data_IF_648946291716
#
_entry.id   IF_648946291716
#
_cell.length_a   1.000
_cell.length_b   1.000
_cell.length_c   1.000
_cell.angle_alpha   90.00
_cell.angle_beta   90.00
_cell.angle_gamma   90.00
#
_symmetry.space_group_name_H-M   'P 1'
#
loop_
_entity.id
_entity.type
_entity.pdbx_description
1 polymer ?
#
# COMPACT_ATOMS: atom_id res chain seq x y z
N UNK A 1 56.09 23.06 -22.82
CA UNK A 1 56.34 22.32 -21.87
C UNK A 1 55.70 21.32 -20.76
N UNK A 2 55.91 19.96 -20.69
CA UNK A 2 55.68 19.19 -20.87
C UNK A 2 56.14 17.86 -19.48
N UNK A 3 55.36 18.15 -18.36
CA UNK A 3 56.19 17.36 -17.19
C UNK A 3 54.59 16.92 -16.30
N UNK A 4 54.56 15.84 -15.72
CA UNK A 4 54.41 14.41 -15.87
C UNK A 4 54.10 13.22 -15.86
N UNK A 5 53.34 12.85 -15.56
CA UNK A 5 52.21 11.63 -14.93
C UNK A 5 52.93 11.27 -13.52
N UNK A 6 52.18 10.91 -12.55
CA UNK A 6 52.56 9.55 -11.07
C UNK A 6 51.28 9.17 -11.21
N UNK A 7 51.36 8.23 -11.49
CA UNK A 7 50.41 6.82 -11.03
C UNK A 7 51.42 5.35 -10.93
N UNK A 8 51.40 4.11 -10.27
CA UNK A 8 50.36 4.22 -9.18
C UNK A 8 51.58 3.47 -8.07
N UNK A 9 50.95 3.24 -6.63
CA UNK A 9 51.36 1.95 -5.52
C UNK A 9 50.19 1.20 -5.38
N UNK A 10 50.63 0.09 -6.20
CA UNK A 10 49.98 -1.02 -5.62
C UNK A 10 50.65 -1.96 -4.71
N UNK A 11 49.99 -2.22 -3.80
CA UNK A 11 50.44 -3.25 -2.81
C UNK A 11 49.50 -4.48 -1.83
N UNK A 12 49.20 -5.70 -2.74
CA UNK A 12 49.32 -6.94 -2.02
C UNK A 12 47.58 -7.05 -1.49
N UNK A 13 46.87 -8.47 -2.76
CA UNK A 13 45.76 -9.37 -2.27
C UNK A 13 46.25 -10.03 -1.08
N UNK A 14 45.52 -10.55 0.58
CA UNK A 14 45.76 -11.33 1.44
C UNK A 14 44.21 -12.44 0.77
N UNK A 15 44.87 -13.77 0.24
CA UNK A 15 43.75 -14.77 0.44
C UNK A 15 43.79 -15.23 1.56
N UNK A 16 42.26 -15.34 1.64
CA UNK A 16 41.82 -16.23 3.23
C UNK A 16 40.42 -17.16 2.64
N UNK A 17 40.81 -18.03 2.10
CA UNK A 17 39.72 -19.13 1.53
C UNK A 17 39.57 -20.26 3.08
N UNK A 18 38.72 -19.86 4.09
CA UNK A 18 38.31 -21.06 4.88
C UNK A 18 36.55 -21.32 4.32
N UNK A 19 37.03 -23.22 4.20
CA UNK A 19 36.07 -23.73 3.48
C UNK A 19 35.23 -24.24 5.22
N UNK A 20 33.98 -23.55 4.98
CA UNK A 20 32.98 -24.35 5.98
C UNK A 20 31.72 -24.73 5.45
N UNK A 21 31.82 -25.91 4.98
CA UNK A 21 30.54 -26.74 4.75
C UNK A 21 29.95 -26.94 6.12
N UNK A 22 29.05 -26.90 6.47
CA UNK A 22 27.66 -27.04 7.19
C UNK A 22 26.55 -26.97 6.54
N UNK A 23 25.88 -28.23 6.27
CA UNK A 23 24.91 -28.27 5.74
C UNK A 23 23.67 -28.35 6.93
N UNK A 24 23.11 -27.36 7.50
CA UNK A 24 21.97 -27.41 7.95
C UNK A 24 20.35 -26.78 7.27
N UNK A 25 19.85 -27.99 7.77
CA UNK A 25 18.64 -28.04 7.25
C UNK A 25 17.33 -26.58 7.92
N UNK A 26 16.82 -26.11 6.87
CA UNK A 26 15.88 -24.93 7.65
C UNK A 26 14.68 -25.61 7.99
N UNK A 27 14.59 -25.56 9.28
CA UNK A 27 13.31 -26.14 9.87
C UNK A 27 12.70 -24.94 9.59
N UNK A 28 11.61 -25.53 9.21
CA UNK A 28 9.98 -24.50 8.81
C UNK A 28 9.81 -23.93 10.54
N UNK A 29 9.63 -22.60 9.94
CA UNK A 29 9.86 -21.50 11.45
C UNK A 29 10.00 -20.19 11.17
N UNK A 30 9.06 -19.00 11.41
CA UNK A 30 8.60 -18.26 11.86
C UNK A 30 9.51 -16.78 11.08
N UNK A 31 9.06 -16.28 9.84
CA UNK A 31 9.00 -15.58 8.78
C UNK A 31 8.36 -14.32 9.14
N UNK A 32 7.98 -13.94 10.16
CA UNK A 32 6.78 -13.02 10.58
C UNK A 32 8.16 -11.65 11.08
N UNK A 33 9.37 -11.47 10.83
CA UNK A 33 10.06 -10.50 11.08
C UNK A 33 10.27 -9.28 10.60
N UNK A 34 9.78 -9.06 9.18
CA UNK A 34 10.18 -8.24 8.07
C UNK A 34 9.12 -7.03 8.06
N UNK A 35 7.48 -7.05 8.69
CA UNK A 35 7.36 -5.62 9.02
C UNK A 35 7.40 -4.76 10.42
N UNK A 36 7.97 -4.07 10.07
CA UNK A 36 8.25 -2.95 11.40
C UNK A 36 6.47 -2.63 11.04
N UNK A 37 5.97 -2.52 11.78
CA UNK A 37 5.04 -1.68 12.23
C UNK A 37 4.86 -0.33 12.19
N UNK A 38 4.88 0.64 11.68
CA UNK A 38 4.85 2.02 11.92
C UNK A 38 4.25 2.05 13.42
N UNK A 39 4.76 3.06 14.25
CA UNK A 39 4.45 2.71 15.50
C UNK A 39 2.83 3.00 15.63
N UNK A 40 1.57 2.11 16.00
CA UNK A 40 0.76 2.51 16.10
C UNK A 40 0.17 4.28 16.51
N UNK A 41 -0.63 4.34 15.75
CA UNK A 41 -1.14 5.76 16.25
C UNK A 41 -1.66 5.52 18.03
N UNK A 42 -1.49 6.04 19.06
CA UNK A 42 -1.68 5.90 20.47
C UNK A 42 -3.19 6.09 19.84
N UNK A 43 -3.89 5.07 20.53
CA UNK A 43 -6.03 4.79 20.39
C UNK A 43 -6.04 6.31 21.23
N UNK A 44 -6.19 7.27 19.95
CA UNK A 44 -6.67 8.14 20.95
C UNK A 44 -8.26 8.02 21.25
N UNK A 45 -8.48 8.54 22.88
CA UNK A 45 -10.12 8.61 22.88
C UNK A 45 -10.21 9.65 21.84
N UNK A 46 -10.77 9.74 20.72
CA UNK A 46 -11.26 10.04 19.48
C UNK A 46 -12.62 10.77 19.79
N UNK A 47 -12.71 12.23 19.02
CA UNK A 47 -13.45 12.81 18.78
C UNK A 47 -14.32 11.23 17.77
N UNK A 48 -15.64 11.87 18.05
CA UNK A 48 -16.28 10.95 17.07
C UNK A 48 -16.02 11.41 16.06
N UNK A 49 -16.00 10.27 14.63
CA UNK A 49 -15.22 10.76 13.56
C UNK A 49 -15.83 10.84 12.44
N UNK A 50 -15.90 12.08 12.24
CA UNK A 50 -17.00 13.03 11.48
C UNK A 50 -15.82 13.53 10.02
N UNK A 51 -14.76 13.32 10.48
CA UNK A 51 -13.75 13.58 9.10
C UNK A 51 -12.64 12.44 8.72
N UNK A 52 -12.42 12.05 7.80
CA UNK A 52 -11.07 11.38 7.54
C UNK A 52 -10.34 12.14 7.40
N UNK A 53 -8.66 10.97 7.55
CA UNK A 53 -7.29 11.31 7.36
C UNK A 53 -6.87 10.98 6.32
N UNK A 54 -5.82 11.27 5.68
CA UNK A 54 -4.83 10.83 4.52
C UNK A 54 -3.44 10.68 4.58
N UNK A 55 -2.74 9.75 4.41
CA UNK A 55 -1.77 9.92 4.44
C UNK A 55 -0.42 9.24 3.60
N UNK A 56 0.15 9.38 3.05
CA UNK A 56 1.02 8.89 2.12
C UNK A 56 2.41 8.48 2.89
N UNK A 57 2.66 7.20 2.99
CA UNK A 57 4.03 6.75 3.20
C UNK A 57 5.08 6.34 2.75
N UNK A 58 5.94 7.12 2.63
CA UNK A 58 7.45 7.09 1.39
C UNK A 58 7.54 5.41 1.65
N UNK A 59 7.75 4.83 0.37
CA UNK A 59 8.07 3.27 0.23
C UNK A 59 9.83 3.19 0.46
N UNK A 60 9.84 2.15 1.01
CA UNK A 60 11.38 1.55 1.14
C UNK A 60 12.13 1.37 -0.17
N UNK A 61 11.08 0.52 -0.89
CA UNK A 61 11.67 -0.32 -1.94
C UNK A 61 11.97 1.02 -3.14
N UNK A 62 12.98 0.63 -3.88
CA UNK A 62 13.56 1.89 -4.84
C UNK A 62 12.57 1.61 -6.01
N UNK A 63 11.79 0.38 -6.26
CA UNK A 63 10.97 0.19 -7.48
C UNK A 63 9.83 0.41 -7.30
N UNK A 64 9.43 1.16 -6.13
CA UNK A 64 7.91 1.64 -6.04
C UNK A 64 8.03 3.11 -5.71
N UNK A 65 9.40 3.88 -6.33
CA UNK A 65 9.39 5.40 -6.57
C UNK A 65 8.68 6.26 -7.10
N UNK A 66 8.44 5.10 -8.35
CA UNK A 66 7.51 6.26 -9.70
C UNK A 66 6.04 5.84 -9.62
N UNK A 67 5.79 4.80 -8.94
CA UNK A 67 4.43 4.49 -8.35
C UNK A 67 3.98 5.52 -7.37
N UNK A 68 4.92 6.11 -6.10
CA UNK A 68 4.77 6.87 -5.18
C UNK A 68 4.72 8.31 -5.57
N UNK A 69 5.55 8.68 -6.48
CA UNK A 69 5.35 9.93 -7.26
C UNK A 69 4.14 10.25 -7.79
N UNK A 70 3.27 9.09 -8.38
CA UNK A 70 2.24 9.17 -9.73
C UNK A 70 1.22 9.24 -8.17
N UNK A 71 1.03 8.32 -6.98
CA UNK A 71 0.30 8.87 -6.26
C UNK A 71 0.20 9.76 -5.52
N UNK A 72 1.65 10.83 -5.49
CA UNK A 72 1.03 12.45 -4.45
C UNK A 72 0.98 12.97 -5.68
N UNK A 73 1.11 12.69 -7.08
CA UNK A 73 0.72 13.61 -7.93
C UNK A 73 -1.00 13.49 -8.58
N UNK A 74 -1.21 12.46 -8.16
CA UNK A 74 -2.62 12.89 -8.79
C UNK A 74 -3.49 12.85 -7.72
N UNK A 75 -2.59 13.01 -6.18
CA UNK A 75 -3.48 12.65 -5.13
C UNK A 75 -4.69 12.05 -4.52
N UNK A 76 -4.16 10.76 -4.98
CA UNK A 76 -5.42 9.50 -5.14
C UNK A 76 -6.91 9.94 -4.47
N UNK A 77 -6.65 9.59 -3.20
CA UNK A 77 -7.91 9.85 -2.85
C UNK A 77 -8.62 11.37 -2.43
N UNK A 78 -7.62 12.09 -2.99
CA UNK A 78 -8.50 13.50 -3.35
C UNK A 78 -9.25 13.44 -4.15
N UNK A 79 -8.78 12.44 -5.51
CA UNK A 79 -9.16 12.60 -6.56
C UNK A 79 -9.98 11.23 -7.10
N UNK A 80 -10.51 10.61 -5.52
CA UNK A 80 -11.98 9.55 -5.67
C UNK A 80 -12.95 10.32 -5.28
N UNK A 81 -14.01 11.06 -5.82
CA UNK A 81 -14.74 11.75 -5.49
C UNK A 81 -16.02 10.53 -4.73
N UNK A 82 -16.33 9.80 -4.77
CA UNK A 82 -17.15 8.65 -4.48
C UNK A 82 -16.80 8.49 -2.87
N UNK A 83 -15.62 8.52 -2.75
CA UNK A 83 -15.14 7.49 -1.36
C UNK A 83 -15.25 9.39 -0.47
N UNK A 84 -14.96 10.58 -1.39
CA UNK A 84 -14.73 11.67 -0.10
C UNK A 84 -15.85 12.30 0.09
N UNK A 85 -17.10 12.16 -1.31
CA UNK A 85 -18.69 12.17 -1.09
C UNK A 85 -19.18 11.73 0.25
N UNK A 86 -18.36 10.34 1.09
CA UNK A 86 -18.65 9.90 2.43
C UNK A 86 -18.32 10.74 3.58
N UNK A 87 -17.49 11.22 3.48
CA UNK A 87 -16.29 12.31 4.18
C UNK A 87 -17.28 12.96 5.29
N UNK A 88 -17.59 13.47 6.47
CA UNK A 88 -18.50 14.65 6.92
C UNK A 88 -19.86 13.62 6.81
N UNK A 89 -20.56 12.36 6.15
CA UNK A 89 -21.52 11.82 6.09
C UNK A 89 -22.25 10.82 7.13
N UNK A 90 -21.30 10.49 8.12
CA UNK A 90 -21.51 9.47 9.11
C UNK A 90 -20.95 10.14 10.05
N UNK A 91 -21.58 9.42 11.59
CA UNK A 91 -20.89 9.72 12.81
C UNK A 91 -20.43 8.48 13.17
N UNK A 92 -18.94 8.00 12.72
CA UNK A 92 -18.41 7.06 13.29
C UNK A 92 -17.79 7.01 14.34
N UNK A 93 -18.05 5.88 15.07
CA UNK A 93 -17.23 5.60 16.84
C UNK A 93 -15.91 6.25 17.06
N UNK A 94 -15.38 5.81 15.77
CA UNK A 94 -13.62 5.91 15.37
C UNK A 94 -13.66 6.94 13.50
N UNK A 95 -12.53 7.80 14.06
CA UNK A 95 -12.00 8.25 12.50
C UNK A 95 -12.00 7.12 11.44
N UNK A 96 -11.81 7.07 10.56
CA UNK A 96 -11.30 6.23 9.00
C UNK A 96 -10.38 6.94 8.57
N UNK A 97 -9.19 6.06 8.67
CA UNK A 97 -7.95 6.68 8.39
C UNK A 97 -7.05 6.25 6.80
N UNK A 98 -7.17 6.58 6.27
CA UNK A 98 -6.63 6.58 4.78
C UNK A 98 -4.95 6.37 4.04
N UNK A 99 -4.51 5.30 3.54
CA UNK A 99 -2.99 5.10 4.00
C UNK A 99 -2.86 4.48 2.49
N UNK A 100 -1.93 5.50 1.84
CA UNK A 100 -1.27 4.08 0.74
C UNK A 100 0.59 4.48 0.83
N UNK A 101 0.54 2.86 1.59
CA UNK A 101 2.00 2.83 1.61
C UNK A 101 3.11 0.96 0.90
N UNK A 102 3.80 0.86 0.86
CA UNK A 102 4.23 -0.44 0.66
C UNK A 102 3.85 -1.50 1.69
N UNK A 103 3.19 -2.49 1.31
CA UNK A 103 2.89 -3.28 1.65
C UNK A 103 3.56 -5.06 1.15
N UNK A 104 4.40 -5.07 0.30
CA UNK A 104 4.41 -6.26 -0.29
C UNK A 104 3.59 -7.13 -0.88
N UNK A 105 2.39 -6.55 -0.95
CA UNK A 105 1.19 -7.22 -1.52
C UNK A 105 0.49 -6.62 -2.38
N UNK A 106 -0.17 -7.15 -3.26
CA UNK A 106 -0.71 -6.62 -4.68
C UNK A 106 -2.24 -6.59 -4.40
N UNK A 107 -2.49 -5.74 -2.80
CA UNK A 107 -3.67 -6.02 -2.68
C UNK A 107 -4.50 -4.17 -1.85
N UNK A 108 -5.59 -4.06 -1.41
CA UNK A 108 -5.59 -2.92 -0.79
C UNK A 108 -6.82 -3.33 0.84
N UNK A 109 -6.66 -2.93 1.85
CA UNK A 109 -7.24 -3.93 3.11
C UNK A 109 -7.28 -2.85 4.08
N UNK A 110 -8.37 -3.17 4.86
CA UNK A 110 -8.67 -2.79 5.93
C UNK A 110 -8.10 -3.48 7.40
N UNK A 111 -6.99 -2.40 7.39
CA UNK A 111 -6.56 -3.29 9.00
C UNK A 111 -6.99 -2.44 10.05
N UNK A 112 -7.00 -4.15 11.09
CA UNK A 112 -8.26 -3.97 12.16
C UNK A 112 -6.98 -4.60 13.89
N UNK A 113 -7.03 -3.60 14.48
CA UNK A 113 -8.38 -2.84 14.47
C UNK A 113 -8.18 -1.40 14.70
N UNK A 114 -7.46 -0.51 14.06
CA UNK A 114 -7.03 0.51 13.83
C UNK A 114 -7.97 1.59 12.53
N UNK A 115 -9.40 1.24 12.15
CA UNK A 115 -9.75 1.49 11.41
C UNK A 115 -8.70 2.01 9.98
N UNK A 116 -8.03 2.09 9.74
CA UNK A 116 -6.92 2.64 8.33
C UNK A 116 -6.95 1.07 7.01
N UNK A 117 -7.73 2.09 5.95
CA UNK A 117 -8.12 1.80 5.13
C UNK A 117 -6.27 1.85 4.23
N UNK A 118 -5.88 0.83 3.91
CA UNK A 118 -4.37 0.59 3.40
C UNK A 118 -4.61 0.39 1.76
N UNK A 119 -4.05 0.78 1.14
CA UNK A 119 -4.09 0.83 -0.31
C UNK A 119 -2.61 0.78 -0.60
N UNK A 120 -2.00 -0.45 -1.48
CA UNK A 120 -0.38 -0.45 -1.49
C UNK A 120 -0.33 -0.20 -2.69
N UNK A 121 0.97 0.28 -2.93
CA UNK A 121 1.60 0.87 -4.14
C UNK A 121 1.64 -0.38 -5.10
N UNK A 122 1.63 -2.00 -4.50
CA UNK A 122 2.12 -2.71 -5.36
C UNK A 122 0.93 -3.10 -6.05
N UNK A 123 -0.60 -2.62 -5.71
CA UNK A 123 -1.71 -2.91 -6.45
C UNK A 123 -2.06 -1.97 -7.56
N UNK A 124 -1.43 -0.27 -7.12
CA UNK A 124 -1.23 0.58 -8.08
C UNK A 124 -0.58 0.10 -9.14
N UNK A 125 0.74 -0.53 -8.95
CA UNK A 125 1.44 -1.03 -10.06
C UNK A 125 1.49 -2.03 -11.09
N UNK A 126 0.22 -2.89 -10.61
CA UNK A 126 -0.07 -4.09 -11.24
C UNK A 126 -1.47 -3.43 -12.10
N UNK A 127 -2.20 -2.84 -11.52
CA UNK A 127 -3.01 -2.30 -12.55
C UNK A 127 -2.73 -1.15 -13.55
N UNK A 128 -1.43 -0.26 -13.09
CA UNK A 128 -1.02 0.30 -14.63
C UNK A 128 -0.21 -0.28 -15.47
N UNK A 129 0.75 -1.57 -14.90
CA UNK A 129 0.65 -2.30 -15.95
C UNK A 129 -0.32 -3.19 -16.92
N UNK A 130 -1.11 -3.98 -15.91
CA UNK A 130 -2.19 -4.12 -16.73
C UNK A 130 -3.48 -3.67 -17.77
N UNK A 131 -3.33 -1.69 -17.38
CA UNK A 131 -3.95 -0.89 -17.89
C UNK A 131 -2.86 -0.44 -19.57
N UNK A 132 -1.84 -0.97 -19.21
CA UNK A 132 -0.60 -0.12 -20.43
C UNK A 132 -0.75 -1.59 -21.47
N UNK A 133 -0.41 -2.83 -20.81
CA UNK A 133 -1.22 -3.98 -21.68
C UNK A 133 -1.99 -4.11 -22.47
N UNK A 134 -3.41 -3.64 -21.95
CA UNK A 134 -4.24 -3.86 -22.74
C UNK A 134 -4.55 -2.60 -23.38
N UNK A 135 -4.18 -1.40 -23.06
CA UNK A 135 -3.49 0.07 -24.03
C UNK A 135 -2.33 -0.27 -25.40
N UNK A 136 -1.67 -1.18 -25.35
CA UNK A 136 -1.11 -1.58 -26.24
C UNK A 136 -1.72 -2.77 -27.31
N UNK A 137 -2.18 -3.44 -26.52
CA UNK A 137 -3.07 -4.52 -27.42
C UNK A 137 -3.97 -4.31 -28.22
N UNK A 138 -5.60 -3.67 -27.80
CA UNK A 138 -5.92 -2.64 -28.13
C UNK A 138 -5.89 -1.27 -28.69
N UNK A 139 -4.42 -0.85 -28.84
CA UNK A 139 -4.01 0.16 -29.91
C UNK A 139 -5.16 1.51 -29.32
N UNK A 140 -4.83 1.63 -28.02
CA UNK A 140 -5.86 2.92 -26.83
C UNK A 140 -4.68 3.87 -26.80
N UNK A 141 -4.63 4.96 -26.35
CA UNK A 141 -4.10 6.08 -25.94
C UNK A 141 -3.69 6.15 -24.70
N UNK A 142 -3.18 6.88 -24.06
CA UNK A 142 -2.68 6.98 -22.83
C UNK A 142 -4.24 7.36 -21.72
N UNK A 143 -5.26 8.03 -22.79
CA UNK A 143 -6.89 8.23 -21.72
C UNK A 143 -7.08 7.22 -21.05
N UNK A 144 -6.67 6.22 -22.13
CA UNK A 144 -7.27 4.53 -21.27
C UNK A 144 -6.46 4.69 -20.45
N UNK A 145 -5.69 4.16 -20.19
CA UNK A 145 -5.15 4.40 -19.07
C UNK A 145 -5.14 5.24 -17.45
N UNK A 146 -5.52 6.09 -17.85
CA UNK A 146 -5.44 6.76 -16.80
C UNK A 146 -7.11 6.47 -16.36
N UNK A 147 -8.49 6.34 -17.22
CA UNK A 147 -9.09 5.79 -16.91
C UNK A 147 -9.55 4.58 -16.36
N UNK A 148 -8.98 3.60 -16.62
CA UNK A 148 -8.28 2.48 -16.22
C UNK A 148 -8.17 2.06 -14.79
N UNK A 149 -7.29 3.01 -15.00
CA UNK A 149 -6.18 2.77 -13.44
C UNK A 149 -7.77 3.66 -12.33
N UNK A 150 -8.11 4.53 -12.50
CA UNK A 150 -9.51 5.57 -11.74
C UNK A 150 -10.29 4.63 -11.81
N UNK A 151 -10.86 4.04 -12.55
CA UNK A 151 -12.01 3.29 -12.17
C UNK A 151 -11.72 2.26 -11.31
N UNK A 152 -9.91 1.43 -11.70
CA UNK A 152 -9.99 -0.20 -10.73
C UNK A 152 -9.66 0.56 -9.33
N UNK A 153 -9.34 1.74 -8.93
CA UNK A 153 -8.57 2.35 -7.35
C UNK A 153 -10.22 2.74 -7.42
N UNK A 154 -10.86 3.25 -7.92
CA UNK A 154 -12.60 4.15 -7.19
C UNK A 154 -13.51 2.40 -7.11
N UNK A 155 -13.20 1.36 -7.51
CA UNK A 155 -13.60 0.43 -7.39
C UNK A 155 -13.03 -0.64 -6.13
N UNK A 156 -11.74 -0.62 -6.10
CA UNK A 156 -11.23 -0.81 -4.45
C UNK A 156 -11.35 0.16 -3.27
N UNK A 157 -11.27 1.29 -3.47
CA UNK A 157 -11.34 2.08 -2.24
C UNK A 157 -13.04 1.85 -1.87
N UNK A 158 -14.19 1.90 -2.64
CA UNK A 158 -15.38 1.56 -2.19
C UNK A 158 -15.44 0.43 -1.74
N UNK A 159 -14.65 -0.64 -2.42
CA UNK A 159 -14.99 -2.17 -1.45
C UNK A 159 -14.81 -1.99 -0.38
N UNK A 160 -13.28 -1.50 0.16
CA UNK A 160 -12.66 -1.77 1.45
C UNK A 160 -13.33 -0.14 2.09
N UNK A 161 -13.94 0.54 1.47
CA UNK A 161 -14.85 1.51 2.19
C UNK A 161 -16.09 0.87 2.80
N UNK A 162 -16.63 0.08 2.18
CA UNK A 162 -17.82 -0.82 2.52
C UNK A 162 -17.35 -1.89 3.54
N UNK A 163 -16.42 -2.24 3.64
CA UNK A 163 -16.29 -3.32 5.08
C UNK A 163 -15.71 -2.43 6.12
N UNK A 164 -15.53 -1.03 6.07
CA UNK A 164 -14.58 -0.15 6.88
C UNK A 164 -16.41 0.61 7.74
N UNK A 165 -17.37 0.78 6.82
CA UNK A 165 -18.40 1.78 6.98
C UNK A 165 -19.61 0.66 7.81
N UNK A 166 -19.67 -0.94 7.35
CA UNK A 166 -20.30 -1.69 7.80
C UNK A 166 -19.47 -1.88 9.36
N UNK A 167 -18.48 -2.00 9.26
CA UNK A 167 -18.32 -2.52 11.02
C UNK A 167 -18.21 -1.23 11.95
N UNK A 168 -17.96 -0.07 11.49
CA UNK A 168 -17.96 1.07 12.44
C UNK A 168 -19.36 1.69 12.50
N UNK A 169 -20.48 1.47 11.67
CA UNK A 169 -21.84 1.61 11.68
C UNK A 169 -22.44 0.31 12.67
N UNK A 170 -21.78 -0.77 12.90
CA UNK A 170 -22.36 -2.06 12.86
C UNK A 170 -23.56 -2.25 12.52
N UNK A 171 -23.31 -2.17 11.03
CA UNK A 171 -24.53 -2.57 9.94
C UNK A 171 -24.43 -4.20 10.17
N UNK A 172 -26.13 -4.75 9.84
CA UNK A 172 -26.11 -6.05 9.80
C UNK A 172 -26.25 -6.33 8.59
N UNK A 173 -25.24 -7.19 7.95
CA UNK A 173 -24.99 -7.72 6.73
C UNK A 173 -26.30 -8.54 6.14
N UNK A 174 -27.01 -8.76 5.28
CA UNK A 174 -28.06 -9.12 5.02
C UNK A 174 -27.66 -10.29 4.32
N UNK A 175 -27.79 -11.66 4.98
CA UNK A 175 -27.21 -12.63 4.77
C UNK A 175 -27.37 -13.80 6.01
N UNK A 176 -28.63 -14.37 6.48
CA UNK A 176 -28.66 -15.32 7.36
C UNK A 176 -27.30 -15.79 8.01
N UNK A 177 -27.53 -15.51 9.58
CA UNK A 177 -28.14 -16.59 10.19
C UNK A 177 -28.99 -15.52 11.18
N UNK A 178 -30.33 -16.19 10.60
CA UNK A 178 -31.80 -15.75 11.55
C UNK A 178 -31.36 -16.55 12.55
N UNK A 179 -30.93 -15.87 13.35
CA UNK A 179 -31.33 -16.32 14.78
C UNK A 179 -32.14 -15.64 15.00
N UNK A 180 -33.36 -16.00 15.27
CA UNK A 180 -34.52 -16.87 16.42
C UNK A 180 -33.82 -17.33 17.26
N UNK A 181 -33.30 -16.67 18.30
CA UNK A 181 -33.30 -17.57 19.57
C UNK A 181 -33.61 -16.53 20.98
N UNK A 182 -35.00 -16.33 21.02
CA UNK A 182 -35.25 -16.20 22.68
C UNK A 182 -34.60 -16.88 23.44
#
# INVERSE_FOLDING_TARGET
>A
MTVKARQPRRIAAIIGRCLFSAVGTPAAGIWWKRFSPAAPPSAGEGVPGTVYSYECAPPHDPTLKQVYALVREMDVFQNLVEVRATDGRFVLPRPLHFVTAECQQEKAFLLQPKAELVLCYEIIKDILAKGETIAREEKLGRAFISRYLSGALRFIMLHELGHALIRELDLPITGQRGDIRR
#
